data_IF_694778992908
#
_entry.id   IF_694778992908
#
_cell.length_a   1.000
_cell.length_b   1.000
_cell.length_c   1.000
_cell.angle_alpha   90.00
_cell.angle_beta   90.00
_cell.angle_gamma   90.00
#
_symmetry.space_group_name_H-M   'P 1'
#
loop_
_entity.id
_entity.type
_entity.pdbx_description
1 polymer ?
#
# COMPACT_ATOMS: atom_id res chain seq x y z
N UNK A 1 -7.97 17.62 3.90
CA UNK A 1 -7.11 19.09 3.98
C UNK A 1 -5.76 18.03 4.08
N UNK A 2 -4.51 18.25 3.39
CA UNK A 2 -2.80 17.19 3.80
C UNK A 2 -2.54 18.32 4.74
N UNK A 3 -1.64 17.03 5.68
CA UNK A 3 -0.58 17.52 6.95
C UNK A 3 0.37 17.49 5.97
N UNK A 4 1.85 18.78 6.18
CA UNK A 4 2.72 18.73 5.62
C UNK A 4 3.80 19.38 6.08
N UNK A 5 4.61 18.50 6.23
CA UNK A 5 6.40 18.89 6.56
C UNK A 5 6.52 19.44 5.29
N UNK A 6 7.45 21.01 5.60
CA UNK A 6 7.66 21.72 4.85
C UNK A 6 9.72 21.56 4.97
N UNK A 7 10.28 22.16 3.66
CA UNK A 7 11.53 22.43 3.62
C UNK A 7 12.67 21.43 4.34
N UNK A 8 12.25 19.93 4.18
CA UNK A 8 12.67 18.94 4.00
C UNK A 8 13.52 18.40 3.03
N UNK A 9 14.76 18.29 3.86
CA UNK A 9 16.39 17.97 2.94
C UNK A 9 16.07 16.65 2.11
N UNK A 10 16.58 16.53 1.14
CA UNK A 10 16.61 15.38 -0.12
C UNK A 10 18.24 14.77 0.27
N UNK A 11 18.47 13.56 1.06
CA UNK A 11 19.61 13.06 1.18
C UNK A 11 20.15 11.91 -0.02
N UNK A 12 19.30 11.41 -0.60
CA UNK A 12 19.14 10.43 -1.86
C UNK A 12 18.33 10.26 -2.61
N UNK A 13 18.07 10.61 -3.92
CA UNK A 13 17.71 9.81 -5.14
C UNK A 13 18.13 7.93 -5.06
N UNK A 14 16.63 7.27 -4.27
CA UNK A 14 16.92 6.05 -4.45
C UNK A 14 16.28 5.47 -5.52
N UNK A 15 15.39 5.14 -6.51
CA UNK A 15 14.18 4.94 -7.26
C UNK A 15 13.39 5.92 -8.00
N UNK A 16 13.02 5.81 -8.77
CA UNK A 16 12.17 6.78 -9.93
C UNK A 16 10.77 7.51 -8.83
N UNK A 17 10.48 6.22 -8.01
CA UNK A 17 9.42 6.59 -6.66
C UNK A 17 9.52 6.53 -5.42
N UNK A 18 11.08 6.56 -5.01
CA UNK A 18 11.25 6.40 -3.84
C UNK A 18 12.56 7.28 -3.54
N UNK A 19 12.39 8.03 -2.63
CA UNK A 19 13.97 8.92 -1.72
C UNK A 19 13.83 8.87 -0.82
N UNK A 20 15.63 9.08 -0.26
CA UNK A 20 15.75 9.59 1.56
C UNK A 20 15.80 11.02 1.58
N UNK A 21 14.93 11.25 3.18
CA UNK A 21 15.25 12.65 3.42
C UNK A 21 16.13 12.57 4.46
N UNK A 22 16.46 13.77 5.21
CA UNK A 22 16.15 14.24 6.59
C UNK A 22 15.29 14.86 7.43
N UNK A 23 15.03 14.17 8.05
CA UNK A 23 13.60 14.69 9.16
C UNK A 23 14.33 14.79 10.55
N UNK A 24 14.69 16.49 11.26
CA UNK A 24 15.42 16.17 12.17
C UNK A 24 16.68 15.18 12.46
N UNK A 25 16.74 14.45 13.34
CA UNK A 25 18.52 13.96 13.26
C UNK A 25 18.10 12.45 12.91
N UNK A 26 17.29 12.12 11.60
CA UNK A 26 16.80 10.69 11.32
C UNK A 26 16.77 10.86 9.97
N UNK A 27 17.36 9.55 9.33
CA UNK A 27 17.30 9.26 7.72
C UNK A 27 16.07 8.52 7.76
N UNK A 28 15.13 9.01 7.11
CA UNK A 28 13.52 8.40 6.10
C UNK A 28 13.99 8.14 4.78
N UNK A 29 13.19 6.74 4.77
CA UNK A 29 12.58 6.70 3.52
C UNK A 29 11.11 7.23 2.94
N UNK A 30 11.31 7.77 1.52
CA UNK A 30 9.91 8.07 1.46
C UNK A 30 8.91 7.42 0.29
N UNK A 31 8.33 6.48 0.51
CA UNK A 31 8.04 5.88 -0.96
C UNK A 31 6.69 7.05 -1.20
N UNK A 32 6.85 7.10 -2.46
CA UNK A 32 5.74 8.22 -2.87
C UNK A 32 4.71 7.78 -3.61
N UNK A 33 3.21 7.91 -3.07
CA UNK A 33 1.87 7.39 -2.95
C UNK A 33 1.35 7.56 -4.06
N UNK A 34 0.79 7.05 -4.41
CA UNK A 34 -0.03 6.97 -5.92
C UNK A 34 0.92 6.62 -7.18
N UNK A 35 1.90 6.61 -7.08
CA UNK A 35 2.96 6.03 -8.47
C UNK A 35 3.81 4.91 -7.95
N UNK A 36 3.81 3.63 -9.30
CA UNK A 36 4.63 2.67 -9.10
C UNK A 36 5.07 2.73 -10.50
N UNK A 37 6.59 2.80 -10.21
CA UNK A 37 7.56 3.74 -11.13
C UNK A 37 8.21 1.60 -11.89
N UNK A 38 8.41 1.61 -12.44
CA UNK A 38 9.34 0.25 -13.32
C UNK A 38 10.68 0.46 -12.59
N UNK A 39 11.10 -0.69 -11.96
CA UNK A 39 12.68 -0.91 -11.32
C UNK A 39 13.69 -0.21 -12.09
N UNK A 40 14.68 0.44 -11.40
CA UNK A 40 15.69 0.72 -11.98
C UNK A 40 17.41 -0.43 -11.46
N UNK A 41 16.92 -1.17 -10.44
CA UNK A 41 17.97 -1.99 -10.04
C UNK A 41 17.48 -3.19 -9.70
N UNK A 42 18.65 -4.26 -9.66
CA UNK A 42 18.11 -6.13 -9.56
C UNK A 42 17.82 -5.73 -7.71
N UNK A 43 16.98 -6.39 -7.62
CA UNK A 43 16.46 -6.62 -6.18
C UNK A 43 17.17 -8.09 -5.53
N UNK A 44 17.60 -8.00 -4.39
CA UNK A 44 18.70 -8.72 -3.76
C UNK A 44 17.87 -10.48 -3.89
N UNK A 45 16.47 -10.12 -3.83
CA UNK A 45 15.95 -11.38 -4.28
C UNK A 45 14.53 -11.91 -5.88
N UNK A 46 16.15 -11.35 -6.73
CA UNK A 46 15.32 -11.41 -7.71
C UNK A 46 13.96 -12.13 -8.54
N UNK A 47 14.12 -13.46 -7.64
CA UNK A 47 13.03 -15.09 -8.40
C UNK A 47 11.40 -13.86 -8.13
N UNK A 48 11.52 -13.16 -7.22
CA UNK A 48 10.07 -12.65 -6.76
C UNK A 48 9.95 -11.11 -7.13
N UNK A 49 10.93 -10.90 -7.45
CA UNK A 49 10.70 -8.94 -7.77
C UNK A 49 10.23 -8.69 -9.19
N UNK A 50 9.80 -7.10 -9.44
CA UNK A 50 9.83 -7.17 -11.05
C UNK A 50 11.30 -6.68 -11.55
N UNK A 51 11.33 -6.89 -12.38
CA UNK A 51 12.70 -6.64 -13.31
C UNK A 51 13.38 -5.66 -13.46
N UNK A 52 14.26 -5.18 -14.40
CA UNK A 52 14.91 -3.67 -14.18
C UNK A 52 14.64 -3.70 -15.88
N UNK A 53 14.31 -2.49 -15.97
CA UNK A 53 13.62 -1.74 -17.34
C UNK A 53 14.06 -0.66 -17.86
N UNK A 54 14.68 -0.79 -18.86
CA UNK A 54 14.84 0.87 -19.89
C UNK A 54 13.47 1.78 -19.16
N UNK A 55 11.90 1.84 -18.59
CA UNK A 55 11.79 2.86 -18.45
C UNK A 55 11.70 3.01 -16.76
N UNK A 56 12.33 1.95 -16.15
CA UNK A 56 12.88 2.24 -14.46
C UNK A 56 13.83 3.37 -14.57
N UNK A 57 14.87 2.58 -15.56
CA UNK A 57 16.23 3.65 -15.14
C UNK A 57 15.66 4.85 -16.31
N UNK A 58 15.15 5.31 -16.43
CA UNK A 58 14.71 6.31 -17.76
C UNK A 58 13.70 7.32 -16.50
N UNK A 59 12.77 6.45 -15.52
CA UNK A 59 11.96 7.01 -14.24
C UNK A 59 13.21 7.28 -13.59
N UNK A 60 13.82 6.56 -13.24
CA UNK A 60 14.93 7.04 -11.55
C UNK A 60 15.87 8.47 -12.49
N UNK A 61 16.18 8.63 -13.36
CA UNK A 61 17.04 9.61 -14.21
C UNK A 61 15.92 10.79 -14.14
N UNK A 62 14.70 10.52 -14.41
CA UNK A 62 13.83 11.91 -14.07
C UNK A 62 14.18 11.97 -12.89
N UNK A 63 13.89 11.29 -11.67
CA UNK A 63 14.21 11.29 -10.38
C UNK A 63 15.12 12.46 -9.87
N UNK A 64 16.30 11.80 -10.38
CA UNK A 64 17.55 12.46 -10.03
C UNK A 64 17.98 13.53 -10.67
N UNK A 65 17.49 13.69 -12.11
CA UNK A 65 17.17 15.56 -12.63
C UNK A 65 16.44 16.50 -11.84
N UNK A 66 15.15 15.89 -11.70
CA UNK A 66 13.95 16.41 -10.70
C UNK A 66 14.50 17.01 -9.45
N UNK A 67 15.50 16.16 -8.59
CA UNK A 67 15.27 16.46 -6.69
C UNK A 67 17.22 17.12 -7.19
N UNK A 68 17.80 17.62 -8.11
CA UNK A 68 19.21 17.98 -8.52
C UNK A 68 19.04 19.28 -8.65
N UNK A 69 19.67 19.95 -7.88
CA UNK A 69 19.56 21.74 -8.31
C UNK A 69 21.08 21.68 -9.31
N UNK A 70 20.90 23.27 -9.92
CA UNK A 70 21.91 23.43 -10.72
C UNK A 70 23.48 23.52 -10.41
N UNK A 71 23.97 23.51 -8.72
CA UNK A 71 25.09 23.27 -8.47
C UNK A 71 25.26 22.48 -7.87
N UNK A 72 24.39 21.35 -8.25
CA UNK A 72 24.91 19.79 -8.22
C UNK A 72 24.40 19.38 -6.50
N UNK A 73 23.76 19.78 -5.95
CA UNK A 73 22.90 19.32 -4.76
C UNK A 73 21.73 19.30 -4.60
N UNK A 74 21.38 18.24 -3.42
CA UNK A 74 20.04 17.68 -3.77
C UNK A 74 19.16 18.47 -2.89
N UNK A 75 17.60 18.96 -3.77
CA UNK A 75 16.78 20.26 -3.20
C UNK A 75 16.28 20.17 -2.00
N UNK A 76 15.22 20.43 -1.42
CA UNK A 76 14.65 20.28 -0.03
C UNK A 76 13.06 20.78 -0.65
N UNK A 77 12.38 19.68 -0.53
CA UNK A 77 10.99 19.49 -0.72
C UNK A 77 10.02 19.42 0.53
N UNK A 78 8.77 19.23 0.05
CA UNK A 78 7.43 19.41 1.23
C UNK A 78 6.93 18.14 0.62
N UNK A 79 7.06 17.37 2.14
CA UNK A 79 6.05 16.27 2.21
C UNK A 79 4.88 16.26 2.76
N UNK A 80 3.88 16.28 1.95
CA UNK A 80 2.02 15.88 2.27
C UNK A 80 1.67 14.18 2.17
N UNK A 81 0.75 14.14 3.18
CA UNK A 81 0.45 13.35 3.82
C UNK A 81 -1.11 13.66 3.30
N UNK A 82 -1.21 12.24 2.56
CA UNK A 82 -3.16 12.62 2.13
C UNK A 82 -4.03 11.40 3.67
N UNK A 83 -3.43 12.68 4.69
CA UNK A 83 -4.70 12.64 6.12
C UNK A 83 -4.31 14.09 6.88
N UNK A 84 -5.40 14.03 7.60
CA UNK A 84 -5.53 15.63 8.24
C UNK A 84 -4.81 14.95 10.24
N UNK A 85 -4.55 14.27 10.08
CA UNK A 85 -3.82 13.75 11.08
C UNK A 85 -2.35 14.80 11.34
N UNK A 86 -2.15 14.88 12.65
CA UNK A 86 -0.67 15.63 13.24
C UNK A 86 0.57 15.18 12.89
N UNK A 87 1.54 15.90 12.16
CA UNK A 87 2.65 15.91 11.71
C UNK A 87 3.62 14.69 12.51
N UNK A 88 3.33 15.05 13.65
CA UNK A 88 3.67 13.37 14.36
C UNK A 88 3.20 12.40 14.47
N UNK A 89 1.77 12.32 14.17
CA UNK A 89 1.34 10.77 14.01
C UNK A 89 1.52 10.82 12.37
N UNK A 90 1.33 11.54 11.60
CA UNK A 90 2.04 11.22 9.91
C UNK A 90 2.88 10.44 10.21
N UNK A 91 4.21 10.63 10.90
CA UNK A 91 5.55 10.61 11.13
C UNK A 91 5.55 9.09 11.86
N UNK A 92 4.45 8.61 12.87
CA UNK A 92 4.32 7.01 13.49
C UNK A 92 3.66 6.00 11.90
N UNK A 93 2.38 6.54 11.86
CA UNK A 93 1.23 5.84 11.60
C UNK A 93 1.18 5.76 10.09
N UNK A 94 1.87 6.52 9.21
CA UNK A 94 2.07 6.57 7.73
C UNK A 94 3.26 5.70 7.10
N UNK A 95 2.91 4.63 7.59
CA UNK A 95 4.30 3.62 6.81
C UNK A 95 3.78 2.69 6.20
N UNK A 96 4.34 2.52 4.67
CA UNK A 96 4.38 1.34 4.48
C UNK A 96 4.64 0.08 4.26
N UNK A 97 4.11 -1.27 3.96
CA UNK A 97 4.29 -2.31 4.46
C UNK A 97 6.10 -2.67 4.78
N UNK A 98 6.76 -1.80 4.12
CA UNK A 98 8.15 -1.81 4.11
C UNK A 98 8.96 -0.55 5.33
N UNK A 99 8.04 -0.07 6.48
CA UNK A 99 8.35 0.88 7.28
C UNK A 99 8.45 2.17 6.38
N UNK A 100 8.50 2.34 4.61
CA UNK A 100 8.74 3.48 5.06
C UNK A 100 7.55 4.69 5.11
N UNK A 101 7.60 5.97 5.04
CA UNK A 101 6.93 7.58 5.00
C UNK A 101 6.49 7.35 2.85
N UNK A 102 4.62 7.31 3.97
CA UNK A 102 4.40 7.30 2.93
C UNK A 102 3.03 8.40 2.10
N UNK A 103 3.63 9.03 1.70
CA UNK A 103 3.07 10.65 1.69
C UNK A 103 3.56 11.33 -0.20
N UNK A 104 2.83 12.50 -0.89
CA UNK A 104 3.47 13.04 -2.09
C UNK A 104 4.34 13.90 -1.57
N UNK A 105 5.08 14.20 -2.58
CA UNK A 105 6.45 14.93 -2.56
C UNK A 105 6.02 16.29 -3.60
N UNK A 106 6.52 17.61 -2.78
CA UNK A 106 6.50 18.68 -3.61
C UNK A 106 7.52 19.71 -3.88
N UNK A 107 8.01 19.98 -4.76
CA UNK A 107 9.48 20.92 -4.61
C UNK A 107 8.80 22.71 -5.20
N UNK A 108 8.70 23.16 -4.69
CA UNK A 108 7.94 24.10 -4.55
C UNK A 108 6.73 24.13 -4.88
N UNK A 109 6.02 24.80 -5.71
CA UNK A 109 4.83 24.74 -7.00
C UNK A 109 4.71 23.45 -7.41
N UNK A 110 5.66 23.06 -7.76
CA UNK A 110 6.00 21.24 -8.57
C UNK A 110 5.19 20.39 -7.44
N UNK A 111 4.45 19.33 -7.91
CA UNK A 111 3.86 18.01 -7.10
C UNK A 111 4.73 16.88 -8.21
N UNK A 112 5.86 16.14 -7.79
CA UNK A 112 6.47 15.20 -8.49
C UNK A 112 5.61 13.60 -8.32
N UNK A 113 4.87 13.79 -8.05
CA UNK A 113 3.88 12.39 -8.37
C UNK A 113 2.62 12.53 -9.64
N UNK A 114 2.54 13.70 -9.56
CA UNK A 114 1.54 14.16 -10.65
C UNK A 114 2.89 14.37 -11.97
N UNK A 115 3.90 14.64 -11.27
CA UNK A 115 4.58 14.67 -12.83
C UNK A 115 5.21 13.64 -13.26
N UNK A 116 5.58 12.87 -12.43
CA UNK A 116 5.51 11.48 -13.34
C UNK A 116 4.40 10.59 -13.60
N UNK A 117 3.27 10.68 -13.20
CA UNK A 117 1.93 10.32 -13.99
C UNK A 117 2.48 11.15 -15.47
N UNK A 118 1.92 12.56 -15.23
CA UNK A 118 1.47 13.46 -16.57
C UNK A 118 2.87 13.05 -17.80
N UNK A 119 3.94 12.53 -16.93
CA UNK A 119 5.34 12.30 -18.21
C UNK A 119 5.16 10.84 -18.52
N UNK A 120 4.29 10.04 -17.77
CA UNK A 120 3.57 8.62 -18.50
C UNK A 120 4.95 7.61 -18.14
N UNK A 121 5.68 7.97 -16.96
CA UNK A 121 6.38 7.13 -16.22
C UNK A 121 6.33 6.11 -15.35
N UNK A 122 5.12 6.66 -14.38
CA UNK A 122 3.97 5.79 -13.55
C UNK A 122 2.47 5.84 -14.01
N UNK A 123 1.80 4.54 -13.71
CA UNK A 123 0.33 4.58 -13.60
C UNK A 123 -0.08 5.48 -12.59
N UNK A 124 -1.54 5.98 -12.73
CA UNK A 124 -1.86 6.12 -11.35
C UNK A 124 -2.20 5.15 -10.90
N UNK A 125 -1.21 4.82 -9.63
CA UNK A 125 -1.45 3.46 -9.02
C UNK A 125 -2.04 3.54 -7.60
N UNK A 126 -3.41 3.12 -7.85
CA UNK A 126 -4.33 3.14 -6.80
C UNK A 126 -4.39 1.88 -5.74
N UNK A 127 -3.24 0.98 -5.96
CA UNK A 127 -3.54 -1.11 -5.02
C UNK A 127 -3.97 -0.08 -3.71
N UNK A 128 -3.45 1.00 -3.24
CA UNK A 128 -3.98 1.53 -1.89
C UNK A 128 -4.61 1.90 -1.52
N UNK A 129 -5.91 2.55 -2.24
CA UNK A 129 -6.92 3.50 -2.38
C UNK A 129 -6.76 5.00 -3.38
N UNK A 130 -7.47 5.36 -3.96
CA UNK A 130 -7.54 6.64 -4.60
C UNK A 130 -6.86 7.69 -3.64
N UNK A 131 -6.09 8.58 -4.34
CA UNK A 131 -5.67 9.92 -3.64
C UNK A 131 -7.05 10.33 -3.00
N UNK A 132 -6.85 11.05 -1.96
CA UNK A 132 -7.95 11.47 -0.99
C UNK A 132 -7.75 13.56 -1.40
N UNK A 133 -6.66 13.65 -2.24
CA UNK A 133 -6.48 15.38 -2.52
C UNK A 133 -6.34 15.52 -4.19
N UNK A 134 -5.88 14.47 -4.62
CA UNK A 134 -5.71 14.80 -5.84
C UNK A 134 -5.97 13.79 -7.42
N UNK A 135 -6.97 12.52 -6.62
CA UNK A 135 -7.49 12.00 -7.82
C UNK A 135 -7.79 12.48 -8.89
N UNK A 136 -8.54 13.66 -8.95
CA UNK A 136 -9.56 14.10 -10.44
C UNK A 136 -7.94 14.55 -11.49
N UNK A 137 -6.77 15.10 -10.72
CA UNK A 137 -5.87 15.55 -11.50
C UNK A 137 -5.16 14.40 -11.72
N UNK A 138 -4.75 13.19 -10.81
CA UNK A 138 -3.83 11.81 -11.86
C UNK A 138 -4.67 11.16 -12.46
N UNK A 139 -6.00 11.22 -12.47
CA UNK A 139 -6.72 10.54 -13.37
C UNK A 139 -6.79 11.12 -14.64
N UNK A 140 -6.62 12.29 -14.87
CA UNK A 140 -6.44 13.20 -15.98
C UNK A 140 -4.83 13.22 -16.60
N UNK A 141 -4.14 13.27 -16.06
CA UNK A 141 -2.66 13.44 -16.89
C UNK A 141 -2.52 11.92 -16.81
N UNK A 142 -2.85 10.69 -16.34
CA UNK A 142 -2.79 9.49 -17.05
C UNK A 142 -3.81 8.90 -18.19
N UNK A 143 -4.48 9.93 -18.52
CA UNK A 143 -5.52 9.87 -19.54
C UNK A 143 -4.69 10.36 -20.49
N UNK A 144 -3.91 11.70 -20.17
CA UNK A 144 -3.48 12.23 -21.22
C UNK A 144 -1.87 11.76 -21.68
N UNK A 145 -0.92 10.89 -20.69
CA UNK A 145 0.13 10.53 -20.74
C UNK A 145 -0.15 9.10 -21.67
N UNK A 146 -1.43 8.54 -21.45
CA UNK A 146 -2.06 7.21 -22.47
C UNK A 146 -2.03 7.88 -24.06
N UNK A 147 -2.96 8.59 -23.84
CA UNK A 147 -3.42 9.46 -25.31
C UNK A 147 -2.27 9.95 -26.15
N UNK A 148 -1.38 10.59 -25.66
CA UNK A 148 0.11 10.84 -26.36
C UNK A 148 1.20 9.67 -26.16
N UNK A 149 0.75 8.44 -25.47
CA UNK A 149 1.63 7.70 -25.33
C UNK A 149 3.12 8.12 -24.96
N UNK A 150 3.26 8.58 -23.64
CA UNK A 150 4.21 8.99 -22.95
C UNK A 150 4.95 7.66 -22.27
N UNK A 151 6.10 7.76 -21.98
CA UNK A 151 6.92 6.41 -21.59
C UNK A 151 5.68 5.22 -21.52
N UNK A 152 6.24 4.61 -20.44
CA UNK A 152 5.19 2.99 -20.18
C UNK A 152 4.40 2.95 -21.26
N UNK A 153 3.29 4.53 -22.06
CA UNK A 153 2.29 3.93 -22.62
C UNK A 153 2.48 4.14 -24.27
N UNK A 154 4.02 4.12 -24.35
CA UNK A 154 4.53 4.07 -25.37
C UNK A 154 4.63 2.29 -26.11
N UNK A 155 3.86 1.98 -27.25
CA UNK A 155 4.36 0.53 -27.29
C UNK A 155 5.65 0.14 -27.65
N UNK A 156 6.61 1.32 -28.38
CA UNK A 156 8.15 1.21 -28.66
C UNK A 156 9.48 1.29 -27.68
N UNK A 157 8.64 2.45 -26.39
CA UNK A 157 9.72 2.11 -25.58
C UNK A 157 9.43 0.46 -24.72
N UNK A 158 8.64 -0.28 -24.80
CA UNK A 158 8.51 -1.72 -23.96
C UNK A 158 8.79 -2.55 -25.56
N UNK A 159 9.85 -2.76 -26.56
CA UNK A 159 9.18 -3.39 -28.02
C UNK A 159 10.54 -4.43 -27.46
N UNK A 160 11.46 -3.77 -26.53
CA UNK A 160 12.90 -4.75 -26.40
C UNK A 160 13.39 -5.08 -24.79
N UNK A 161 11.98 -4.75 -24.34
CA UNK A 161 12.68 -4.88 -22.82
C UNK A 161 11.32 -5.83 -22.43
N UNK A 162 11.42 -6.27 -20.74
CA UNK A 162 10.34 -6.70 -20.01
C UNK A 162 9.54 -5.55 -19.48
N UNK A 163 8.31 -5.94 -19.66
CA UNK A 163 6.86 -4.72 -19.58
C UNK A 163 6.15 -5.31 -18.45
N UNK A 164 5.62 -4.23 -17.79
CA UNK A 164 4.56 -5.05 -16.84
C UNK A 164 3.03 -5.06 -18.17
N UNK A 165 1.92 -5.63 -17.62
CA UNK A 165 1.13 -5.57 -18.10
C UNK A 165 -0.46 -5.06 -17.54
N UNK A 166 -0.08 -3.34 -17.34
CA UNK A 166 -0.90 -2.61 -17.17
C UNK A 166 -2.17 -2.45 -17.47
N UNK A 167 -3.15 -2.80 -18.23
CA UNK A 167 -4.16 -3.26 -18.74
C UNK A 167 -4.78 -4.29 -17.80
N UNK A 168 -4.02 -5.26 -16.95
CA UNK A 168 -4.59 -6.13 -16.12
C UNK A 168 -4.46 -5.81 -14.94
N UNK A 169 -3.12 -5.02 -14.31
CA UNK A 169 -2.57 -4.52 -13.20
C UNK A 169 -3.98 -3.55 -12.86
N UNK A 170 -4.23 -2.30 -13.42
CA UNK A 170 -4.79 -1.09 -13.40
C UNK A 170 -5.99 -1.79 -13.02
N UNK A 171 -6.93 -2.64 -13.85
CA UNK A 171 -8.12 -3.22 -13.65
C UNK A 171 -8.16 -4.09 -11.93
N UNK A 172 -7.16 -4.65 -11.08
CA UNK A 172 -7.06 -5.48 -10.78
C UNK A 172 -6.98 -3.75 -9.32
N UNK A 173 -6.10 -3.32 -9.56
CA UNK A 173 -6.02 -2.09 -8.40
C UNK A 173 -6.79 -1.13 -8.01
N UNK A 174 -8.16 -0.83 -9.41
CA UNK A 174 -8.92 -0.49 -9.18
C UNK A 174 -9.82 -1.10 -8.45
N UNK A 175 -10.11 -1.96 -8.53
CA UNK A 175 -10.96 -3.34 -7.20
C UNK A 175 -10.76 -3.40 -6.01
N UNK A 176 -8.93 -3.05 -6.00
CA UNK A 176 -8.47 -2.95 -5.09
C UNK A 176 -8.73 -1.62 -3.88
N UNK A 177 -8.88 -0.58 -4.85
CA UNK A 177 -9.20 0.98 -4.28
C UNK A 177 -10.48 0.62 -4.47
N UNK A 178 -11.66 0.17 -5.05
CA UNK A 178 -12.86 0.38 -4.30
C UNK A 178 -13.12 0.07 -3.08
N UNK A 179 -12.76 -1.43 -2.81
CA UNK A 179 -12.69 -1.99 -1.09
C UNK A 179 -12.60 -1.29 -0.15
N UNK A 180 -11.27 0.45 -0.73
CA UNK A 180 -10.66 0.48 0.28
C UNK A 180 -11.18 2.08 0.53
N UNK A 181 -12.14 2.17 -0.79
CA UNK A 181 -12.95 3.61 -0.34
C UNK A 181 -14.48 3.41 -0.34
N UNK A 182 -14.78 2.17 -0.16
CA UNK A 182 -16.32 1.46 1.05
C UNK A 182 -15.82 1.38 2.64
N UNK A 183 -14.36 1.33 2.57
CA UNK A 183 -14.15 1.06 3.56
C UNK A 183 -14.24 2.27 4.55
N UNK A 184 -13.46 3.73 3.68
CA UNK A 184 -13.78 4.86 4.00
C UNK A 184 -14.89 5.77 4.18
N UNK A 185 -16.20 5.08 3.39
CA UNK A 185 -17.34 6.13 3.15
C UNK A 185 -18.42 5.06 4.72
N UNK A 186 -18.18 3.65 4.50
CA UNK A 186 -19.02 2.99 5.72
C UNK A 186 -18.58 2.09 6.32
N UNK A 187 -17.39 1.58 6.10
CA UNK A 187 -16.36 0.28 6.95
C UNK A 187 -15.96 1.10 8.33
N UNK A 188 -15.64 2.40 8.58
CA UNK A 188 -15.04 3.36 9.77
C UNK A 188 -16.48 3.56 10.24
N UNK A 189 -17.44 3.98 10.10
CA UNK A 189 -18.37 4.33 10.58
C UNK A 189 -19.56 2.70 11.21
N UNK A 190 -18.98 1.96 10.64
CA UNK A 190 -19.70 0.46 11.34
C UNK A 190 -18.95 -0.11 12.61
N UNK A 191 -17.90 0.67 12.79
CA UNK A 191 -16.99 -0.03 13.94
C UNK A 191 -15.68 -0.59 13.59
N UNK A 192 -15.34 -1.03 12.18
CA UNK A 192 -14.63 -1.57 11.55
C UNK A 192 -12.82 -0.99 11.53
N UNK A 193 -12.37 -1.36 12.02
CA UNK A 193 -10.92 -1.15 12.55
C UNK A 193 -10.18 -1.62 11.40
N UNK A 194 -9.00 -0.49 11.07
CA UNK A 194 -8.26 -0.50 9.63
C UNK A 194 -6.69 -1.31 10.76
N UNK A 195 -6.39 -2.19 10.45
CA UNK A 195 -5.10 -3.02 10.71
C UNK A 195 -4.00 -2.25 10.96
N UNK A 196 -3.67 -1.02 10.35
CA UNK A 196 -2.59 0.05 10.30
C UNK A 196 -3.08 0.86 11.29
N UNK A 197 -3.97 2.29 10.82
CA UNK A 197 -4.53 3.36 11.71
C UNK A 197 -4.82 3.10 12.99
N UNK A 198 -5.44 1.95 13.50
CA UNK A 198 -6.42 1.91 14.47
C UNK A 198 -5.50 0.54 15.41
N UNK A 199 -4.05 0.46 14.86
CA UNK A 199 -3.49 -0.34 16.21
C UNK A 199 -3.67 -0.39 17.30
N UNK A 200 -3.22 0.64 17.61
CA UNK A 200 -4.04 0.92 19.10
C UNK A 200 -4.92 0.19 19.64
N UNK A 201 -6.53 0.62 19.16
CA UNK A 201 -7.44 0.29 19.40
C UNK A 201 -7.59 -1.38 19.44
N UNK A 202 -7.12 -2.25 18.20
CA UNK A 202 -6.58 -3.37 18.31
C UNK A 202 -5.91 -4.47 19.21
N UNK A 203 -5.08 -3.66 19.75
CA UNK A 203 -4.24 -4.15 21.57
C UNK A 203 -5.06 -3.82 22.51
N UNK A 204 -5.74 -2.82 22.70
CA UNK A 204 -7.10 -2.55 23.73
C UNK A 204 -7.60 -3.64 23.67
N UNK A 205 -8.77 -3.97 22.25
CA UNK A 205 -9.22 -5.08 22.26
C UNK A 205 -9.28 -6.38 23.31
N UNK A 206 -7.83 -6.70 22.84
CA UNK A 206 -7.07 -7.44 23.58
C UNK A 206 -7.18 -7.30 25.20
N UNK A 207 -6.62 -6.62 25.93
CA UNK A 207 -6.95 -6.01 26.92
C UNK A 207 -8.41 -6.11 27.52
N UNK A 208 -9.68 -5.81 26.72
CA UNK A 208 -11.01 -5.82 27.43
C UNK A 208 -12.04 -7.46 26.53
N UNK A 209 -10.67 -7.78 26.35
CA UNK A 209 -11.54 -9.15 25.60
C UNK A 209 -12.67 -9.13 24.54
N UNK A 210 -12.58 -7.73 24.06
CA UNK A 210 -13.82 -7.66 23.06
C UNK A 210 -13.95 -8.19 21.66
N UNK A 211 -14.90 -8.75 20.92
CA UNK A 211 -14.95 -8.49 19.80
C UNK A 211 -14.45 -7.63 18.68
N UNK A 212 -14.37 -7.88 17.59
CA UNK A 212 -13.78 -7.24 16.56
C UNK A 212 -14.05 -7.23 15.03
N UNK A 213 -14.17 -5.93 14.65
CA UNK A 213 -14.07 -5.76 13.25
C UNK A 213 -12.74 -5.65 12.53
N UNK A 214 -11.90 -6.18 11.51
CA UNK A 214 -10.93 -5.53 11.26
C UNK A 214 -10.66 -5.45 9.50
N UNK A 215 -10.47 -4.18 9.31
CA UNK A 215 -10.01 -4.26 7.54
C UNK A 215 -8.77 -4.65 7.50
N UNK A 216 -8.81 -5.30 6.43
CA UNK A 216 -7.21 -6.42 6.03
C UNK A 216 -7.08 -6.52 4.88
N UNK A 217 -5.89 -6.67 4.41
CA UNK A 217 -5.08 -7.19 2.93
C UNK A 217 -4.82 -8.38 3.32
N UNK A 218 -5.53 -9.49 2.61
CA UNK A 218 -5.17 -10.71 2.63
C UNK A 218 -4.86 -11.17 1.11
N UNK A 219 -3.84 -10.16 0.21
CA UNK A 219 -2.90 -10.36 -0.82
C UNK A 219 -2.14 -11.59 -0.46
N UNK A 220 -1.58 -11.38 0.52
CA UNK A 220 -0.01 -12.29 0.84
C UNK A 220 -0.97 -13.72 1.54
N UNK A 221 -2.20 -14.29 1.32
CA UNK A 221 -2.61 -15.60 1.14
C UNK A 221 -2.24 -16.38 2.11
N UNK A 222 -1.67 -17.78 2.41
CA UNK A 222 -1.49 -18.64 3.19
C UNK A 222 0.15 -18.78 2.98
N UNK A 223 0.60 -18.19 4.28
CA UNK A 223 2.15 -18.26 4.38
C UNK A 223 2.71 -19.23 5.37
N UNK A 224 1.76 -19.89 5.90
CA UNK A 224 2.54 -21.14 6.74
C UNK A 224 1.68 -21.75 7.19
N UNK A 225 2.14 -23.52 6.98
CA UNK A 225 0.95 -24.16 7.08
C UNK A 225 1.49 -25.10 8.93
N UNK A 226 1.02 -25.46 9.90
CA UNK A 226 1.30 -26.23 10.87
C UNK A 226 0.25 -27.28 11.44
N UNK A 227 0.71 -28.16 12.39
CA UNK A 227 -0.33 -28.82 12.45
C UNK A 227 -1.58 -29.09 12.74
N UNK A 228 -2.45 -29.28 11.93
CA UNK A 228 -3.61 -29.36 11.62
C UNK A 228 -4.32 -27.91 10.73
N UNK A 229 -3.76 -26.88 10.80
CA UNK A 229 -3.86 -25.82 10.67
C UNK A 229 -3.16 -24.63 9.91
N UNK A 230 -4.05 -23.38 9.74
CA UNK A 230 -3.08 -22.72 8.95
C UNK A 230 -2.75 -21.27 9.37
N UNK A 231 -2.09 -20.54 9.23
CA UNK A 231 -1.39 -19.29 9.49
C UNK A 231 -1.65 -17.92 8.15
N UNK A 232 -2.28 -16.97 8.34
CA UNK A 232 -2.30 -15.98 6.98
C UNK A 232 -2.44 -14.46 7.97
N UNK A 233 -1.27 -14.20 7.35
CA UNK A 233 -0.74 -13.09 8.03
C UNK A 233 -0.96 -11.44 7.40
N UNK A 234 -1.32 -10.20 7.75
CA UNK A 234 -1.98 -9.09 7.87
C UNK A 234 -0.88 -8.19 8.02
N UNK A 235 -1.17 -6.39 7.88
CA UNK A 235 -0.36 -5.73 8.25
C UNK A 235 1.04 -5.02 7.53
N UNK A 236 1.56 -4.56 8.38
CA UNK A 236 3.11 -4.32 7.97
C UNK A 236 3.75 -4.84 9.54
N UNK A 237 5.35 -4.60 8.92
CA UNK A 237 6.55 -5.09 10.08
C UNK A 237 6.35 -4.04 11.02
N UNK A 238 5.63 -3.16 11.67
CA UNK A 238 5.08 -2.09 12.29
C UNK A 238 4.09 -2.43 13.05
N UNK A 239 2.79 -2.64 12.08
CA UNK A 239 1.85 -3.07 12.40
C UNK A 239 1.33 -4.30 12.04
N UNK A 240 1.66 -5.81 13.12
CA UNK A 240 1.66 -6.90 12.29
C UNK A 240 0.60 -7.59 13.12
N UNK A 241 -0.59 -8.63 12.14
CA UNK A 241 -1.36 -9.32 12.42
C UNK A 241 -1.64 -10.74 11.98
N UNK A 242 -1.95 -11.46 12.57
CA UNK A 242 -2.84 -12.61 12.14
C UNK A 242 -3.96 -13.55 12.14
N UNK A 243 -3.82 -14.51 11.38
CA UNK A 243 -5.11 -15.26 11.50
C UNK A 243 -4.76 -16.45 11.76
N UNK A 244 -5.20 -17.39 12.55
CA UNK A 244 -5.22 -19.08 12.73
C UNK A 244 -6.41 -19.29 12.71
N UNK A 245 -6.30 -20.24 11.63
CA UNK A 245 -7.23 -20.85 10.83
C UNK A 245 -7.14 -22.78 11.68
N UNK A 246 -7.18 -22.91 12.84
CA UNK A 246 -7.23 -24.58 13.76
C UNK A 246 -7.86 -25.79 12.85
N UNK A 247 -9.42 -25.07 12.22
CA UNK A 247 -10.01 -26.13 11.43
C UNK A 247 -9.79 -26.52 9.61
N UNK A 248 -8.39 -25.82 9.46
CA UNK A 248 -8.12 -25.62 8.16
C UNK A 248 -8.46 -27.46 7.32
N UNK A 249 -8.17 -28.53 7.90
CA UNK A 249 -8.59 -29.89 7.57
C UNK A 249 -9.88 -30.07 7.53
N UNK A 250 -10.67 -29.91 8.39
CA UNK A 250 -11.91 -30.14 8.51
C UNK A 250 -12.72 -29.29 7.17
N UNK A 251 -13.90 -30.11 6.83
CA UNK A 251 -14.81 -29.44 5.69
C UNK A 251 -14.93 -27.73 5.80
N UNK A 252 -15.31 -27.31 7.03
CA UNK A 252 -15.43 -26.21 7.25
C UNK A 252 -14.06 -25.34 7.45
N UNK A 253 -13.50 -25.69 7.70
CA UNK A 253 -11.71 -24.91 7.45
C UNK A 253 -11.66 -24.68 6.03
N UNK A 254 -11.99 -25.96 5.50
CA UNK A 254 -11.30 -25.94 4.01
C UNK A 254 -12.05 -24.89 3.01
N UNK A 255 -13.70 -24.61 3.85
CA UNK A 255 -14.22 -23.10 3.31
C UNK A 255 -13.31 -21.85 3.43
N UNK A 256 -13.41 -21.80 4.44
CA UNK A 256 -12.16 -20.50 5.02
C UNK A 256 -10.76 -20.25 4.26
N UNK A 257 -10.06 -21.97 4.07
CA UNK A 257 -9.15 -21.79 3.36
C UNK A 257 -9.45 -21.60 1.88
N UNK A 258 -10.17 -21.98 0.96
CA UNK A 258 -10.53 -21.36 -0.28
C UNK A 258 -11.31 -19.84 -0.56
N UNK A 259 -11.42 -19.63 0.61
CA UNK A 259 -11.80 -18.22 0.23
C UNK A 259 -10.71 -17.58 0.42
N UNK A 260 -10.02 -17.56 1.59
CA UNK A 260 -8.43 -16.94 1.64
C UNK A 260 -7.74 -16.85 -0.02
N UNK A 261 -7.78 -18.33 -0.35
CA UNK A 261 -6.65 -18.31 -1.69
C UNK A 261 -7.55 -18.48 -2.99
N UNK A 262 -8.71 -18.34 -3.00
CA UNK A 262 -9.39 -18.22 -4.26
C UNK A 262 -9.64 -16.55 -4.38
N UNK A 263 -10.16 -15.93 -3.12
CA UNK A 263 -10.83 -14.93 -3.19
C UNK A 263 -10.24 -13.16 -3.19
N UNK A 264 -9.34 -13.62 -1.97
CA UNK A 264 -8.30 -12.50 -1.43
C UNK A 264 -6.73 -12.82 -2.15
N UNK A 265 -6.51 -13.93 -1.75
CA UNK A 265 -4.66 -13.87 -1.93
C UNK A 265 -4.33 -13.36 -3.68
N UNK A 266 -2.99 -13.55 -3.71
CA UNK A 266 -2.61 -13.11 -5.14
C UNK A 266 -3.30 -11.96 -5.91
N UNK A 267 -4.07 -12.12 -7.05
CA UNK A 267 -4.66 -11.02 -7.90
C UNK A 267 -6.29 -10.97 -7.49
N UNK A 268 -6.54 -11.45 -6.57
CA UNK A 268 -8.15 -11.78 -6.24
C UNK A 268 -8.16 -10.00 -5.30
N UNK A 269 -9.53 -10.18 -4.59
CA UNK A 269 -9.75 -8.83 -4.09
C UNK A 269 -8.51 -8.27 -3.41
N UNK A 270 -8.27 -8.67 -2.46
CA UNK A 270 -7.15 -8.52 -1.40
C UNK A 270 -7.61 -8.59 -0.45
N UNK A 271 -8.48 -7.48 -0.23
CA UNK A 271 -9.35 -6.79 1.42
C UNK A 271 -10.26 -7.29 1.72
N UNK A 272 -10.33 -7.45 3.19
CA UNK A 272 -11.52 -8.02 3.67
C UNK A 272 -12.00 -7.89 5.18
N UNK A 273 -13.13 -8.03 5.57
CA UNK A 273 -13.31 -8.12 6.92
C UNK A 273 -13.64 -9.33 7.84
N UNK A 274 -12.64 -9.20 8.49
CA UNK A 274 -12.64 -10.29 9.65
C UNK A 274 -13.04 -9.95 10.90
N UNK A 275 -14.07 -10.74 11.20
CA UNK A 275 -14.82 -10.74 13.03
C UNK A 275 -14.54 -11.79 14.03
N UNK A 276 -14.03 -11.15 14.94
CA UNK A 276 -13.98 -12.26 16.02
C UNK A 276 -13.02 -11.26 16.86
N UNK A 277 -12.99 -12.50 18.44
CA UNK A 277 -11.91 -11.77 19.07
C UNK A 277 -10.43 -12.43 18.55
N UNK A 278 -9.55 -11.17 19.64
CA UNK A 278 -8.53 -11.33 19.18
C UNK A 278 -7.50 -11.16 20.40
N UNK A 279 -6.29 -12.26 20.31
CA UNK A 279 -5.44 -12.75 21.82
C UNK A 279 -4.31 -12.29 20.84
N UNK A 280 -3.45 -11.79 21.90
CA UNK A 280 -1.86 -11.57 21.88
C UNK A 280 -1.66 -12.94 21.60
N UNK A 281 -0.38 -13.53 20.58
CA UNK A 281 0.12 -14.82 20.62
C UNK A 281 1.43 -14.49 19.91
N UNK A 282 2.81 -14.69 21.18
CA UNK A 282 4.05 -15.14 20.19
C UNK A 282 4.32 -13.28 19.76
N UNK A 283 4.07 -12.63 20.84
CA UNK A 283 3.80 -10.92 20.49
C UNK A 283 3.02 -10.54 18.97
N UNK A 284 2.32 -11.27 18.76
CA UNK A 284 1.72 -10.61 17.54
C UNK A 284 0.44 -10.79 17.96
N UNK A 285 -0.87 -9.65 17.56
CA UNK A 285 -2.10 -9.90 17.55
C UNK A 285 -2.75 -10.86 16.82
N UNK A 286 -3.52 -11.70 17.37
CA UNK A 286 -3.91 -13.09 16.62
C UNK A 286 -5.72 -12.79 16.99
N UNK A 287 -6.35 -13.39 15.61
CA UNK A 287 -7.53 -13.90 15.66
C UNK A 287 -7.79 -15.41 15.40
N UNK A 288 -8.62 -16.06 15.72
CA UNK A 288 -8.90 -17.16 15.40
C UNK A 288 -10.30 -17.35 14.80
N UNK A 289 -9.94 -18.18 13.41
CA UNK A 289 -10.97 -18.61 12.12
C UNK A 289 -11.33 -19.65 12.09
N UNK A 290 -12.85 -20.14 12.28
CA UNK A 290 -13.28 -21.37 12.48
C UNK A 290 -14.44 -21.28 11.44
N UNK A 291 -14.96 -20.22 11.10
CA UNK A 291 -16.19 -19.98 10.52
C UNK A 291 -16.15 -19.50 9.49
N UNK A 292 -16.80 -19.67 8.26
CA UNK A 292 -16.74 -18.91 6.82
C UNK A 292 -17.39 -17.44 7.10
N UNK A 293 -18.42 -17.31 8.55
CA UNK A 293 -19.02 -16.37 8.89
C UNK A 293 -17.71 -14.88 9.54
N UNK A 294 -17.12 -15.22 9.68
CA UNK A 294 -16.07 -14.38 10.37
C UNK A 294 -15.22 -13.61 9.19
N UNK A 295 -15.25 -14.39 7.84
CA UNK A 295 -14.52 -13.53 6.59
C UNK A 295 -16.15 -12.60 5.81
N UNK A 296 -15.75 -11.78 5.55
CA UNK A 296 -17.13 -10.75 4.86
C UNK A 296 -16.42 -9.68 3.77
N UNK A 297 -17.30 -9.43 2.63
CA UNK A 297 -16.40 -8.09 1.83
C UNK A 297 -16.74 -6.87 2.23
N UNK A 298 -18.34 -7.03 2.82
CA UNK A 298 -18.90 -5.67 3.54
C UNK A 298 -18.80 -6.06 4.96
N UNK A 299 -19.09 -4.32 5.36
CA UNK A 299 -18.99 -4.32 6.91
C UNK A 299 -19.71 -4.78 7.29
N UNK A 300 -19.64 -5.95 8.67
CA UNK A 300 -20.69 -6.50 9.69
C UNK A 300 -21.16 -5.70 10.45
N UNK A 301 -21.74 -5.81 11.18
CA UNK A 301 -22.58 -5.62 12.54
C UNK A 301 -22.04 -6.07 13.18
N UNK A 302 -21.11 -6.41 14.47
CA UNK A 302 -21.34 -7.26 15.62
C UNK A 302 -23.02 -7.22 16.26
N UNK A 303 -23.17 -8.31 16.08
CA UNK A 303 -24.02 -8.79 17.17
C UNK A 303 -24.23 -8.54 18.65
N UNK A 304 -25.24 -7.22 18.85
CA UNK A 304 -25.56 -7.09 20.60
C UNK A 304 -25.88 -8.43 21.61
#
# INVERSE_FOLDING_TARGET
MGTRLKDIQVTQVVDGDTIEVQIDERQEFVRLICVDTEESTLHPAPETAKPVTEAGLAAAKLAQDYFMQANGDLCQVDLEFDTDDSPSACLDLHRGNCSRLVCYVHRGDSHYNLHLIDRGWSPYFTKYGRSRLYDRAFVTAEFYAQAYQRGIWNPHANEHTASRNYGSLTAWWALRASAIEDFRKIGHASGALSVQLDYAEILKAIETEREIIVFCDLQGGIRKRAEGGIIVFTGSRLFPMKFWVPTASSPQGQMLVRSIVTRYAGRGRGYAYVCGRVTMHRGIPQMVLRELSQLSDIPQTLQS
#
